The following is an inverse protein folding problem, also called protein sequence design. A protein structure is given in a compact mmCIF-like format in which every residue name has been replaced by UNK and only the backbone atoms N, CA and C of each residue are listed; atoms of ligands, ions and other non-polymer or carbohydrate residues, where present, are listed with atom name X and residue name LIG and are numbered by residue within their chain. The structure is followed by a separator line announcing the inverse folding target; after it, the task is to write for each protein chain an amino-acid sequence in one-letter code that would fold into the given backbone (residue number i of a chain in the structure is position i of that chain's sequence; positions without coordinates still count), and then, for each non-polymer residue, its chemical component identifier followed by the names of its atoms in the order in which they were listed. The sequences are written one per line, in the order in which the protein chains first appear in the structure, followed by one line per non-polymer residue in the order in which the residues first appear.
data_IF_335526422436
#
_entry.id   IF_335526422436
#
_cell.length_a   1.000
_cell.length_b   1.000
_cell.length_c   1.000
_cell.angle_alpha   90.00
_cell.angle_beta   90.00
_cell.angle_gamma   90.00
#
_symmetry.space_group_name_H-M   'P 1'
#
loop_
_entity.id
_entity.type
_entity.pdbx_description
1 polymer ?
#
# COMPACT_ATOMS: atom_id res chain seq x y z
N UNK A 1 -8.59 -9.39 22.33
CA UNK A 1 -8.30 -7.89 21.32
C UNK A 1 -7.81 -8.85 20.18
N UNK A 2 -8.77 -8.24 18.93
CA UNK A 2 -8.81 -8.99 17.67
C UNK A 2 -8.46 -7.85 16.45
N UNK A 3 -7.65 -8.00 15.70
CA UNK A 3 -7.32 -7.51 14.57
C UNK A 3 -7.71 -8.04 12.80
N UNK A 4 -8.14 -7.54 12.14
CA UNK A 4 -8.22 -7.64 10.41
C UNK A 4 -7.63 -6.92 9.97
N UNK A 5 -7.05 -7.12 9.00
CA UNK A 5 -5.88 -6.56 8.12
C UNK A 5 -6.11 -6.94 6.88
N UNK A 6 -6.54 -6.30 5.86
CA UNK A 6 -6.59 -6.37 4.51
C UNK A 6 -5.57 -5.89 3.48
N UNK A 7 -4.99 -6.58 2.98
CA UNK A 7 -4.27 -5.92 2.20
C UNK A 7 -4.24 -5.36 0.62
N UNK A 8 -4.26 -4.61 0.06
CA UNK A 8 -4.64 -3.99 -1.28
C UNK A 8 -3.02 -3.84 -2.36
N UNK A 9 -3.23 -3.99 -3.32
CA UNK A 9 -1.62 -3.72 -4.13
C UNK A 9 -2.26 -2.89 -5.38
N UNK A 10 -1.37 -1.57 -5.05
CA UNK A 10 -1.85 -0.33 -6.16
C UNK A 10 -0.73 -0.18 -7.25
N UNK A 11 -0.83 0.17 -8.18
CA UNK A 11 0.25 0.26 -9.39
C UNK A 11 0.76 1.71 -8.85
N UNK A 12 2.16 2.02 -8.90
CA UNK A 12 2.85 3.15 -8.51
C UNK A 12 2.91 3.40 -9.26
N UNK A 13 2.99 5.10 -9.15
CA UNK A 13 3.10 6.63 -10.08
C UNK A 13 4.30 5.86 -10.19
N UNK A 14 4.81 6.84 -11.87
CA UNK A 14 6.46 6.69 -12.40
C UNK A 14 7.11 7.70 -11.65
N UNK A 15 6.84 8.68 -10.76
CA UNK A 15 7.06 9.59 -10.38
C UNK A 15 7.52 9.41 -8.41
N UNK A 16 6.99 8.10 -8.26
CA UNK A 16 7.20 7.65 -6.82
C UNK A 16 8.18 6.32 -7.27
N UNK A 17 8.63 5.61 -8.29
CA UNK A 17 9.57 5.04 -8.23
C UNK A 17 10.36 5.72 -8.43
N UNK A 18 10.76 6.81 -9.43
CA UNK A 18 11.62 7.26 -9.39
C UNK A 18 12.51 7.86 -7.79
N UNK A 19 11.36 8.27 -7.27
CA UNK A 19 11.66 8.95 -5.98
C UNK A 19 12.28 7.38 -4.76
N UNK A 20 12.13 6.35 -4.91
CA UNK A 20 12.10 4.70 -4.21
C UNK A 20 13.28 4.89 -5.11
N UNK A 21 13.88 4.79 -6.17
CA UNK A 21 15.01 4.47 -7.14
C UNK A 21 16.38 5.42 -6.35
N UNK A 22 16.09 6.58 -5.99
CA UNK A 22 16.88 7.61 -5.58
C UNK A 22 16.83 7.31 -3.95
N UNK A 23 15.98 7.28 -3.49
CA UNK A 23 16.12 6.84 -1.99
C UNK A 23 17.09 5.13 -1.63
N UNK A 24 16.51 4.66 -2.18
CA UNK A 24 17.31 2.95 -2.57
C UNK A 24 18.96 2.73 -2.81
N UNK A 25 19.02 4.18 -3.74
CA UNK A 25 20.61 4.32 -4.01
C UNK A 25 21.33 5.08 -3.07
N UNK A 26 20.81 6.17 -2.26
CA UNK A 26 21.53 6.88 -0.99
C UNK A 26 21.55 6.20 0.13
N UNK A 27 20.80 4.82 0.24
CA UNK A 27 21.03 4.09 0.84
C UNK A 27 21.74 2.95 0.77
N UNK A 28 22.14 2.70 -0.13
CA UNK A 28 23.07 1.40 -0.87
C UNK A 28 24.37 2.87 -0.82
N UNK A 29 25.02 3.90 -0.24
CA UNK A 29 26.34 4.28 -0.04
C UNK A 29 27.34 3.39 0.77
N UNK A 30 27.07 2.52 1.79
CA UNK A 30 27.51 1.85 2.61
C UNK A 30 28.15 0.41 2.10
N UNK A 31 27.48 0.09 0.97
CA UNK A 31 28.25 -1.37 0.22
C UNK A 31 27.36 -3.12 0.77
N UNK A 32 26.80 -3.01 -0.21
CA UNK A 32 27.31 -4.19 -0.43
C UNK A 32 25.59 -5.04 -1.12
N UNK A 33 25.04 -4.26 -1.78
CA UNK A 33 23.93 -5.16 -2.63
C UNK A 33 23.23 -3.93 -3.95
N UNK A 34 24.01 -3.96 -4.66
CA UNK A 34 23.35 -2.81 -6.01
C UNK A 34 22.20 -4.08 -6.54
N UNK A 35 20.89 -3.32 -6.07
CA UNK A 35 19.89 -3.66 -7.04
C UNK A 35 19.67 -3.77 -8.17
N UNK A 36 20.08 -5.12 -9.45
CA UNK A 36 19.71 -4.47 -10.79
C UNK A 36 17.82 -4.41 -10.56
N UNK A 37 17.45 -3.05 -11.07
CA UNK A 37 16.39 -3.08 -11.85
C UNK A 37 16.07 -3.22 -12.52
N UNK A 38 15.30 -4.26 -12.89
CA UNK A 38 14.58 -4.59 -14.44
C UNK A 38 14.65 -3.77 -15.66
N UNK A 39 14.99 -4.25 -16.69
CA UNK A 39 15.61 -3.04 -17.71
C UNK A 39 14.55 -3.22 -18.67
N UNK A 40 13.05 -4.07 -18.34
CA UNK A 40 11.99 -3.86 -18.70
C UNK A 40 11.04 -3.39 -17.81
N UNK A 41 9.94 -1.88 -18.31
CA UNK A 41 9.15 -1.47 -17.54
C UNK A 41 8.07 -2.69 -17.39
N UNK A 42 8.35 -2.83 -15.81
CA UNK A 42 7.61 -4.22 -15.28
C UNK A 42 6.41 -2.79 -14.69
N UNK A 43 5.21 -3.21 -14.43
CA UNK A 43 4.28 -2.44 -13.49
C UNK A 43 4.68 -2.32 -11.85
N UNK A 44 5.19 -1.35 -11.26
CA UNK A 44 5.77 -1.74 -9.68
C UNK A 44 4.25 -1.29 -9.11
N UNK A 45 4.18 -2.37 -8.00
CA UNK A 45 3.47 -2.55 -7.69
C UNK A 45 3.16 -1.83 -5.92
N UNK A 46 2.71 -1.22 -4.98
CA UNK A 46 2.66 -0.95 -3.49
C UNK A 46 1.83 -1.35 -2.97
N UNK A 47 2.14 -1.96 -1.86
CA UNK A 47 1.33 -2.83 -0.90
C UNK A 47 0.75 -1.87 0.42
N UNK A 48 -0.60 -1.61 0.39
CA UNK A 48 -1.72 -0.83 1.48
C UNK A 48 -2.35 -1.67 2.27
N UNK A 49 -2.19 -1.23 3.43
CA UNK A 49 -2.72 -2.32 4.47
C UNK A 49 -3.32 -1.31 5.11
N UNK A 50 -5.15 -1.94 5.43
CA UNK A 50 -5.80 -1.43 6.24
C UNK A 50 -6.03 -2.21 7.06
N UNK A 51 -6.86 -2.03 8.88
CA UNK A 51 -6.36 -2.41 9.60
C UNK A 51 -7.76 -2.22 10.58
N UNK A 52 -8.78 -3.07 11.29
CA UNK A 52 -9.79 -3.09 12.16
C UNK A 52 -9.15 -3.90 13.74
N UNK A 53 -9.14 -2.84 14.50
CA UNK A 53 -8.85 -3.54 15.83
C UNK A 53 -10.27 -2.84 16.45
N UNK A 54 -10.58 -4.78 17.01
CA UNK A 54 -11.60 -4.59 17.57
C UNK A 54 -11.57 -5.15 18.96
N UNK A 55 -12.63 -5.37 19.97
CA UNK A 55 -12.81 -6.46 20.64
C UNK A 55 -14.20 -7.35 20.40
N UNK A 56 -14.30 -7.45 19.45
CA UNK A 56 -15.60 -7.94 18.68
C UNK A 56 -15.01 -9.00 17.79
N UNK A 57 -15.21 -10.70 17.81
CA UNK A 57 -15.11 -10.69 16.73
C UNK A 57 -15.47 -10.77 15.13
N UNK A 58 -16.19 -9.88 14.91
CA UNK A 58 -17.00 -9.42 13.55
C UNK A 58 -16.13 -10.07 12.24
N UNK A 59 -15.29 -10.88 12.35
CA UNK A 59 -14.48 -11.35 11.00
C UNK A 59 -14.93 -10.84 9.27
N UNK A 60 -16.22 -11.34 9.48
CA UNK A 60 -16.59 -11.57 7.71
C UNK A 60 -17.28 -10.03 7.88
N UNK A 61 -17.33 -9.27 8.50
CA UNK A 61 -18.36 -8.14 8.51
C UNK A 61 -17.40 -6.75 8.81
N UNK A 62 -16.26 -7.23 9.06
CA UNK A 62 -14.53 -5.76 9.04
C UNK A 62 -14.11 -6.10 7.53
N UNK A 63 -13.79 -7.15 7.22
CA UNK A 63 -13.14 -7.66 6.14
C UNK A 63 -14.23 -6.96 4.86
N UNK A 64 -15.69 -6.75 4.80
CA UNK A 64 -16.40 -6.31 4.02
C UNK A 64 -16.34 -4.98 4.10
N UNK A 65 -16.18 -4.06 5.11
CA UNK A 65 -16.09 -2.65 5.90
C UNK A 65 -14.59 -2.65 5.64
N UNK A 66 -13.63 -2.99 5.62
CA UNK A 66 -12.18 -2.26 5.44
C UNK A 66 -12.08 -2.34 3.50
N UNK A 67 -12.88 -3.46 2.86
CA UNK A 67 -12.63 -3.35 1.21
C UNK A 67 -13.65 -1.53 0.77
N UNK A 68 -14.85 -1.50 1.40
CA UNK A 68 -15.80 -0.20 1.21
C UNK A 68 -14.87 0.75 1.71
N UNK A 69 -14.11 1.03 3.11
CA UNK A 69 -13.29 2.26 3.71
C UNK A 69 -12.15 2.37 2.40
N UNK A 70 -11.50 1.20 2.06
CA UNK A 70 -10.53 0.85 0.78
C UNK A 70 -11.18 1.67 -0.62
N UNK A 71 -12.26 1.46 -1.46
CA UNK A 71 -13.29 1.78 -2.25
C UNK A 71 -13.62 3.42 -2.05
N UNK A 72 -13.27 3.94 -0.77
CA UNK A 72 -14.04 5.53 -0.89
C UNK A 72 -12.81 5.88 -0.52
N UNK A 73 -11.86 5.81 0.08
CA UNK A 73 -10.37 6.26 -0.02
C UNK A 73 -9.81 6.61 -1.05
N UNK A 74 -9.86 5.59 -2.44
CA UNK A 74 -9.53 5.53 -3.69
C UNK A 74 -10.30 6.66 -4.39
N UNK A 75 -11.41 6.72 -3.93
CA UNK A 75 -12.30 7.65 -5.12
C UNK A 75 -12.02 8.76 -5.31
N UNK A 76 -11.84 9.35 -6.49
CA UNK A 76 -11.44 10.75 -6.53
C UNK A 76 -12.42 12.38 -6.20
N UNK A 77 -14.02 11.44 -5.45
CA UNK A 77 -14.54 12.70 -4.65
C UNK A 77 -14.24 12.86 -3.49
N UNK A 78 -13.71 13.71 -3.11
CA UNK A 78 -14.22 14.50 -1.10
C UNK A 78 -15.48 13.62 -0.84
N UNK A 79 -15.45 12.80 -0.15
CA UNK A 79 -16.90 11.92 0.25
C UNK A 79 -16.24 12.52 1.39
N UNK A 80 -17.54 13.71 1.41
CA UNK A 80 -17.84 13.95 3.15
C UNK A 80 -18.31 13.16 3.92
N UNK A 81 -16.96 13.07 5.04
CA UNK A 81 -17.33 12.58 6.27
C UNK A 81 -18.58 13.24 6.97
N UNK A 82 -19.52 13.10 6.96
CA UNK A 82 -21.06 13.43 7.43
C UNK A 82 -21.07 12.56 8.85
#
# INVERSE_FOLDING_TARGET
MYAVTVTFYEEMDELTVESVKQAVNDTNSDGMWKLEWPQKAKKFFCSKSVCILSYYPFFRRFRECLKEIYRVACSPGNTPIE
#
